data_IF_699763240329
#
_entry.id   IF_699763240329
#
_cell.length_a   1.000
_cell.length_b   1.000
_cell.length_c   1.000
_cell.angle_alpha   90.00
_cell.angle_beta   90.00
_cell.angle_gamma   90.00
#
_symmetry.space_group_name_H-M   'P 1'
#
loop_
_entity.id
_entity.type
_entity.pdbx_description
1 polymer ?
#
# COMPACT_ATOMS: atom_id res chain seq x y z
N UNK A 1 -12.64 13.52 10.65
CA UNK A 1 -11.36 12.74 10.28
C UNK A 1 -11.07 11.74 11.45
N UNK A 2 -10.68 10.76 11.03
CA UNK A 2 -10.73 9.47 11.67
C UNK A 2 -8.99 9.30 11.52
N UNK A 3 -8.04 9.13 12.41
CA UNK A 3 -6.27 8.37 11.97
C UNK A 3 -6.71 7.00 12.31
N UNK A 4 -6.40 6.18 11.21
CA UNK A 4 -6.52 4.66 12.13
C UNK A 4 -5.47 3.79 11.46
N UNK A 5 -4.35 2.47 11.83
CA UNK A 5 -4.05 2.00 11.33
C UNK A 5 -4.42 0.98 9.97
N UNK A 6 -3.42 1.42 8.81
CA UNK A 6 -3.35 0.68 7.15
C UNK A 6 -4.18 -0.52 7.29
N UNK A 7 -3.47 -1.21 8.13
CA UNK A 7 -3.87 -3.03 8.30
C UNK A 7 -5.56 -3.05 8.49
N UNK A 8 -6.21 -2.23 9.33
CA UNK A 8 -7.54 -2.37 9.73
C UNK A 8 -8.52 -1.78 8.28
N UNK A 9 -9.34 -2.48 8.07
CA UNK A 9 -10.63 -2.94 7.31
C UNK A 9 -11.51 -1.46 7.54
N UNK A 10 -11.69 -0.69 6.78
CA UNK A 10 -12.42 0.34 6.82
C UNK A 10 -14.62 -0.03 7.00
N UNK A 11 -14.38 -1.36 6.87
CA UNK A 11 -16.05 -1.82 6.74
C UNK A 11 -16.19 -1.70 8.18
N UNK A 12 -15.07 -2.73 8.43
CA UNK A 12 -15.38 -2.85 10.45
C UNK A 12 -14.96 -1.91 11.20
N UNK A 13 -14.45 -1.07 10.83
CA UNK A 13 -14.11 0.15 11.83
C UNK A 13 -15.49 0.99 11.84
N UNK A 14 -16.03 0.99 10.78
CA UNK A 14 -17.50 2.07 10.54
C UNK A 14 -18.36 0.91 11.37
N UNK A 15 -18.50 -0.21 10.77
CA UNK A 15 -19.58 -1.30 11.47
C UNK A 15 -19.35 -0.79 12.90
N UNK A 16 -18.33 -0.84 13.57
CA UNK A 16 -18.38 -0.94 14.93
C UNK A 16 -18.35 0.19 15.99
N UNK A 17 -17.94 1.16 14.87
CA UNK A 17 -18.41 2.71 15.60
C UNK A 17 -19.94 2.47 15.69
N UNK A 18 -20.70 2.50 14.73
CA UNK A 18 -21.76 2.40 14.19
C UNK A 18 -22.99 1.76 15.18
N UNK A 19 -22.11 0.53 15.68
CA UNK A 19 -22.88 -0.72 16.73
C UNK A 19 -22.89 -0.14 17.84
N UNK A 20 -21.56 0.36 18.40
CA UNK A 20 -20.90 0.60 19.86
C UNK A 20 -22.14 2.04 19.76
N UNK A 21 -21.61 2.97 19.25
CA UNK A 21 -22.51 4.58 19.43
C UNK A 21 -23.97 3.81 19.44
N UNK A 22 -24.44 2.98 18.80
CA UNK A 22 -26.14 2.95 18.82
C UNK A 22 -26.33 2.00 19.83
N UNK A 23 -25.72 1.56 20.44
CA UNK A 23 -25.89 0.45 22.04
C UNK A 23 -26.02 1.38 22.63
N UNK A 24 -25.05 2.25 22.90
CA UNK A 24 -24.51 3.11 23.95
C UNK A 24 -26.18 4.26 23.90
N UNK A 25 -26.24 4.68 23.13
CA UNK A 25 -27.50 5.23 23.15
C UNK A 25 -29.04 4.68 23.24
N UNK A 26 -29.15 3.84 22.76
CA UNK A 26 -30.11 3.42 23.50
C UNK A 26 -30.00 2.66 24.74
N UNK A 27 -28.87 2.58 25.11
CA UNK A 27 -28.91 2.40 26.98
C UNK A 27 -29.03 3.45 27.68
N UNK A 28 -28.90 4.88 27.12
CA UNK A 28 -28.45 5.99 27.83
C UNK A 28 -30.13 6.43 27.84
N UNK A 29 -30.98 6.32 26.77
CA UNK A 29 -32.28 7.62 26.19
C UNK A 29 -32.77 6.11 25.81
N UNK A 30 -33.54 5.15 26.40
CA UNK A 30 -34.57 4.50 26.09
C UNK A 30 -35.76 5.03 25.41
N UNK A 31 -36.42 5.36 26.64
CA UNK A 31 -37.43 6.39 26.53
C UNK A 31 -37.93 7.20 24.89
N UNK A 32 -36.94 8.19 25.17
CA UNK A 32 -36.65 8.86 23.92
C UNK A 32 -36.65 7.98 22.75
N UNK A 33 -36.06 7.04 22.52
CA UNK A 33 -35.32 6.84 21.10
C UNK A 33 -36.46 5.75 21.04
N UNK A 34 -37.00 4.94 21.79
CA UNK A 34 -38.13 4.49 21.58
C UNK A 34 -39.63 4.87 20.89
N UNK A 35 -39.66 6.43 21.08
CA UNK A 35 -40.51 7.16 20.21
C UNK A 35 -40.39 7.60 19.01
N UNK A 36 -39.18 7.53 18.67
CA UNK A 36 -38.68 8.09 17.36
C UNK A 36 -38.39 6.80 16.34
N UNK A 37 -37.21 6.38 17.46
CA UNK A 37 -36.76 5.17 16.08
C UNK A 37 -37.40 3.70 16.55
N UNK A 38 -38.69 3.19 16.33
CA UNK A 38 -39.17 1.90 16.40
C UNK A 38 -38.65 0.35 15.53
N UNK A 39 -37.92 1.22 14.92
CA UNK A 39 -36.94 0.25 13.80
C UNK A 39 -36.10 -0.38 14.72
N UNK A 40 -35.70 -1.69 13.93
CA UNK A 40 -34.46 -2.18 14.50
C UNK A 40 -32.67 -1.75 14.37
N UNK A 41 -32.91 -0.83 13.18
CA UNK A 41 -31.77 -0.22 12.82
C UNK A 41 -31.61 1.19 13.50
N UNK A 42 -30.30 1.63 13.98
CA UNK A 42 -29.96 2.97 14.36
C UNK A 42 -29.49 3.95 13.42
N UNK A 43 -28.53 3.57 12.47
CA UNK A 43 -28.02 3.96 11.32
C UNK A 43 -28.50 3.64 10.09
N UNK A 44 -28.14 4.42 9.04
CA UNK A 44 -28.41 3.63 7.87
C UNK A 44 -27.15 2.95 7.44
N UNK A 45 -27.97 1.65 6.61
CA UNK A 45 -26.91 0.85 6.19
C UNK A 45 -25.76 1.22 5.47
N UNK A 46 -25.87 1.92 5.02
CA UNK A 46 -24.78 3.10 4.14
C UNK A 46 -23.56 3.86 4.71
N UNK A 47 -22.37 3.70 4.37
CA UNK A 47 -21.58 4.58 4.99
C UNK A 47 -20.46 5.08 3.71
N UNK A 48 -19.99 6.42 3.85
CA UNK A 48 -19.00 7.19 3.10
C UNK A 48 -17.48 7.85 3.30
N UNK A 49 -16.32 6.90 3.41
CA UNK A 49 -15.13 6.85 3.65
C UNK A 49 -14.26 8.02 2.72
N UNK A 50 -13.50 9.20 2.85
CA UNK A 50 -12.36 10.02 1.67
C UNK A 50 -11.71 9.75 2.22
N UNK A 51 -10.54 9.63 1.39
CA UNK A 51 -8.99 10.07 1.86
C UNK A 51 -8.88 11.68 2.30
N UNK A 52 -8.34 11.91 3.54
CA UNK A 52 -8.05 13.20 3.73
C UNK A 52 -6.58 13.57 3.84
N UNK A 53 -5.70 14.54 2.79
CA UNK A 53 -4.54 14.77 2.88
C UNK A 53 -3.53 13.57 2.08
N UNK A 54 -2.75 14.60 1.24
CA UNK A 54 -1.62 13.84 0.67
C UNK A 54 -0.49 13.46 1.76
N UNK A 55 0.33 12.73 1.26
CA UNK A 55 1.53 12.78 2.01
C UNK A 55 2.49 13.72 1.25
N UNK A 56 3.25 14.86 2.05
CA UNK A 56 4.30 15.92 1.53
C UNK A 56 5.08 15.12 0.30
N UNK A 57 5.94 15.49 -0.85
CA UNK A 57 6.98 14.95 -1.30
C UNK A 57 8.59 14.23 -0.65
N UNK A 58 8.34 15.18 0.32
CA UNK A 58 9.58 15.45 1.33
C UNK A 58 9.72 13.79 2.04
N UNK A 59 8.48 13.34 2.23
CA UNK A 59 8.12 12.47 3.12
C UNK A 59 8.38 11.12 2.01
N UNK A 60 8.12 10.95 1.17
CA UNK A 60 8.03 10.78 -0.11
C UNK A 60 9.85 10.18 -0.46
N UNK A 61 10.36 11.25 -0.55
CA UNK A 61 11.63 11.03 -1.12
C UNK A 61 12.70 10.51 0.33
N UNK A 62 11.94 11.03 1.84
CA UNK A 62 12.95 10.55 2.95
C UNK A 62 12.73 8.79 3.00
N UNK A 63 11.49 8.43 2.30
CA UNK A 63 11.07 7.00 2.58
C UNK A 63 11.75 6.19 1.43
N UNK A 64 12.11 6.60 0.41
CA UNK A 64 12.90 5.94 -0.86
C UNK A 64 14.56 5.78 -0.29
N UNK A 65 14.95 7.03 0.19
CA UNK A 65 16.51 7.11 0.50
C UNK A 65 16.61 6.34 1.80
N UNK A 66 16.33 6.10 2.67
CA UNK A 66 15.92 5.12 3.95
C UNK A 66 15.69 3.29 3.60
N UNK A 67 15.14 3.25 2.64
CA UNK A 67 14.96 2.17 1.91
C UNK A 67 16.14 0.97 1.65
N UNK A 68 16.40 -0.04 2.35
CA UNK A 68 17.47 -1.04 2.08
C UNK A 68 17.67 -1.87 0.90
N UNK A 69 18.72 -1.40 0.25
CA UNK A 69 18.99 -1.76 -1.27
C UNK A 69 19.19 -3.08 -1.21
N UNK A 70 19.05 -3.94 -2.20
CA UNK A 70 18.95 -5.15 -2.43
C UNK A 70 20.10 -5.56 -2.18
N UNK A 71 20.95 -6.98 -2.09
CA UNK A 71 22.25 -7.07 -2.01
C UNK A 71 22.35 -6.61 -3.84
N UNK A 72 23.93 -6.33 -3.85
CA UNK A 72 24.29 -6.29 -4.98
C UNK A 72 24.42 -7.69 -5.29
N UNK A 73 23.08 -8.01 -6.97
CA UNK A 73 23.36 -9.22 -7.89
C UNK A 73 24.75 -9.28 -8.63
N UNK A 74 25.20 -10.43 -8.89
CA UNK A 74 26.63 -10.69 -9.60
C UNK A 74 26.81 -9.49 -10.88
N UNK A 75 25.60 -9.21 -11.39
CA UNK A 75 25.77 -8.38 -12.58
C UNK A 75 25.95 -6.90 -12.18
N UNK A 76 25.86 -6.48 -11.42
CA UNK A 76 25.99 -4.60 -10.73
C UNK A 76 27.79 -4.49 -10.15
N UNK A 77 28.36 -5.69 -10.43
CA UNK A 77 29.87 -5.67 -9.95
C UNK A 77 30.31 -5.31 -11.27
N UNK A 78 30.99 -4.30 -10.32
CA UNK A 78 31.88 -3.19 -11.72
C UNK A 78 33.09 -4.05 -12.14
N UNK A 79 33.34 -5.58 -11.48
CA UNK A 79 34.58 -6.41 -12.70
C UNK A 79 33.92 -7.29 -13.33
N UNK A 80 32.40 -7.63 -13.17
CA UNK A 80 31.73 -8.17 -14.33
C UNK A 80 31.41 -7.73 -15.46
N UNK A 81 30.94 -5.80 -15.58
CA UNK A 81 30.93 -4.98 -16.26
C UNK A 81 32.04 -4.88 -17.02
N UNK A 82 32.86 -4.82 -17.31
CA UNK A 82 34.56 -4.64 -18.00
C UNK A 82 34.36 -5.82 -18.69
N UNK A 83 34.30 -7.09 -18.43
CA UNK A 83 33.88 -8.66 -18.79
C UNK A 83 33.38 -8.92 -20.15
N UNK A 84 32.06 -8.54 -20.31
CA UNK A 84 31.19 -8.29 -21.05
C UNK A 84 31.30 -6.86 -22.00
N UNK A 85 31.88 -5.82 -21.82
CA UNK A 85 32.18 -4.79 -22.95
C UNK A 85 33.73 -5.37 -23.70
N UNK A 86 34.60 -5.87 -23.22
CA UNK A 86 35.69 -6.83 -24.01
C UNK A 86 35.36 -7.76 -25.03
N UNK A 87 34.46 -8.46 -25.12
CA UNK A 87 34.03 -9.56 -25.35
C UNK A 87 33.20 -8.99 -26.60
N UNK A 88 32.31 -7.90 -26.89
CA UNK A 88 31.82 -7.25 -27.79
C UNK A 88 32.98 -6.60 -28.87
N UNK A 89 33.83 -6.06 -28.13
CA UNK A 89 35.10 -5.84 -29.15
C UNK A 89 36.04 -6.36 -29.60
N UNK A 90 35.60 -7.76 -29.59
CA UNK A 90 36.45 -8.74 -30.79
C UNK A 90 36.03 -8.36 -32.38
N UNK A 91 37.17 -7.95 -33.49
CA UNK A 91 36.28 -8.57 -34.15
C UNK A 91 36.80 -9.71 -34.74
N UNK A 92 35.17 -10.20 -35.42
CA UNK A 92 34.91 -11.22 -35.86
C UNK A 92 36.17 -12.37 -36.89
N UNK A 93 36.39 -13.49 -36.10
CA UNK A 93 37.42 -14.32 -36.09
C UNK A 93 36.30 -14.72 -38.04
N UNK A 94 36.69 -14.29 -39.13
CA UNK A 94 35.91 -15.03 -40.07
C UNK A 94 36.38 -16.22 -40.43
N UNK A 95 35.82 -17.10 -40.68
CA UNK A 95 35.93 -18.27 -41.04
C UNK A 95 36.87 -18.64 -42.48
N UNK A 96 37.94 -19.07 -42.48
CA UNK A 96 38.42 -20.30 -43.14
C UNK A 96 38.06 -21.50 -43.30
N UNK A 97 36.88 -22.04 -43.34
CA UNK A 97 37.31 -23.62 -44.20
C UNK A 97 37.32 -23.64 -45.29
N UNK A 98 38.11 -25.35 -45.42
CA UNK A 98 38.14 -25.69 -46.56
C UNK A 98 39.17 -25.35 -47.69
N UNK A 99 39.70 -25.76 -48.42
CA UNK A 99 40.06 -27.73 -48.50
C UNK A 99 41.55 -27.14 -49.72
N UNK A 100 42.43 -28.70 -49.65
CA UNK A 100 43.35 -28.88 -50.53
C UNK A 100 44.74 -27.86 -51.05
#
# INVERSE_FOLDING_TARGET
MIHYPPTVQLSTLVTSIEGVSARYLRQEFPDHIRQYLWRNHFWSPSYFAASAGGAPLTIIAEYIANQKQPAPTKESDPATRDRADRISFLPALKGQASSD
#
